data_IF_381791634334
#
_entry.id   IF_381791634334
#
_cell.length_a   1.000
_cell.length_b   1.000
_cell.length_c   1.000
_cell.angle_alpha   90.00
_cell.angle_beta   90.00
_cell.angle_gamma   90.00
#
_symmetry.space_group_name_H-M   'P 1'
#
loop_
_entity.id
_entity.type
_entity.pdbx_description
1 polymer ?
#
# COMPACT_ATOMS: atom_id res chain seq x y z
N UNK A 1 -30.26 6.04 8.01
CA UNK A 1 -29.38 7.37 8.63
C UNK A 1 -29.21 6.80 9.99
N UNK A 2 -30.25 6.54 10.73
CA UNK A 2 -30.19 5.94 12.66
C UNK A 2 -29.56 4.79 12.53
N UNK A 3 -29.31 3.72 11.51
CA UNK A 3 -29.19 2.57 11.43
C UNK A 3 -27.48 2.87 11.46
N UNK A 4 -27.46 3.27 10.11
CA UNK A 4 -25.95 3.86 9.64
C UNK A 4 -25.13 3.99 10.83
N UNK A 5 -25.42 5.43 11.52
CA UNK A 5 -24.78 6.01 12.95
C UNK A 5 -24.25 4.72 13.50
N UNK A 6 -25.25 3.95 13.76
CA UNK A 6 -25.72 3.09 14.66
C UNK A 6 -23.88 1.68 14.04
N UNK A 7 -24.25 1.27 12.84
CA UNK A 7 -22.84 0.72 12.43
C UNK A 7 -22.08 1.19 12.26
N UNK A 8 -21.87 2.74 11.94
CA UNK A 8 -20.17 3.07 12.19
C UNK A 8 -19.78 3.64 14.12
N UNK A 9 -20.64 3.52 14.56
CA UNK A 9 -20.25 4.20 15.99
C UNK A 9 -19.30 3.09 16.46
N UNK A 10 -19.43 1.70 16.21
CA UNK A 10 -18.74 1.16 16.92
C UNK A 10 -17.60 1.20 16.99
N UNK A 11 -17.43 1.07 15.31
CA UNK A 11 -16.18 1.01 14.53
C UNK A 11 -15.47 2.29 14.79
N UNK A 12 -16.17 3.22 14.59
CA UNK A 12 -15.16 5.09 15.31
C UNK A 12 -14.67 4.68 16.45
N UNK A 13 -15.40 4.52 17.91
CA UNK A 13 -15.34 4.27 18.41
C UNK A 13 -13.65 3.21 18.96
N UNK A 14 -13.73 2.06 18.57
CA UNK A 14 -12.90 1.30 18.30
C UNK A 14 -11.58 2.20 17.84
N UNK A 15 -11.34 2.74 16.12
CA UNK A 15 -10.84 3.25 15.76
C UNK A 15 -9.89 5.04 16.63
N UNK A 16 -11.09 5.58 17.11
CA UNK A 16 -10.57 6.61 18.40
C UNK A 16 -9.76 5.68 19.15
N UNK A 17 -9.94 4.52 19.88
CA UNK A 17 -8.73 3.94 21.42
C UNK A 17 -7.73 3.26 20.31
N UNK A 18 -7.79 2.99 19.39
CA UNK A 18 -6.68 2.51 18.87
C UNK A 18 -5.40 3.19 18.27
N UNK A 19 -6.35 4.61 17.63
CA UNK A 19 -5.44 5.67 17.49
C UNK A 19 -4.44 6.03 18.77
N UNK A 20 -4.83 6.23 19.70
CA UNK A 20 -4.23 6.62 20.82
C UNK A 20 -3.03 5.82 20.92
N UNK A 21 -2.63 4.43 20.61
CA UNK A 21 -1.69 3.50 20.73
C UNK A 21 -1.00 3.63 19.21
N UNK A 22 -1.68 5.15 18.52
CA UNK A 22 0.38 5.60 17.13
C UNK A 22 1.28 5.48 17.90
N UNK A 23 2.33 5.32 17.45
CA UNK A 23 3.93 5.83 17.10
C UNK A 23 3.68 7.28 16.79
N UNK A 24 3.98 8.40 18.03
CA UNK A 24 3.84 9.70 17.96
C UNK A 24 5.33 10.13 17.16
N UNK A 25 5.54 11.63 16.79
CA UNK A 25 6.79 12.34 16.46
C UNK A 25 8.24 11.86 17.26
N UNK A 26 7.84 11.89 18.44
CA UNK A 26 8.94 11.29 19.79
C UNK A 26 9.37 9.63 19.34
N UNK A 27 9.15 9.11 19.06
CA UNK A 27 9.07 7.69 18.80
C UNK A 27 9.69 7.40 17.70
N UNK A 28 9.78 8.29 16.58
CA UNK A 28 10.04 8.13 14.85
C UNK A 28 11.48 8.84 15.73
N UNK A 29 11.65 9.92 16.49
CA UNK A 29 12.89 10.77 17.00
C UNK A 29 13.64 9.32 17.24
N UNK A 30 13.50 8.76 18.42
CA UNK A 30 13.94 7.94 19.12
C UNK A 30 14.36 6.82 18.22
N UNK A 31 13.51 6.21 16.99
CA UNK A 31 13.94 5.50 15.61
C UNK A 31 14.94 6.26 14.95
N UNK A 32 15.02 6.93 14.80
CA UNK A 32 16.45 7.61 14.13
C UNK A 32 17.59 7.79 15.08
N UNK A 33 17.45 7.49 16.02
CA UNK A 33 18.69 7.44 16.84
C UNK A 33 19.05 5.63 17.31
N UNK A 34 18.40 4.81 17.03
CA UNK A 34 18.76 3.82 17.06
C UNK A 34 19.80 3.07 15.85
N UNK A 35 20.42 2.48 16.61
CA UNK A 35 22.22 1.95 15.77
C UNK A 35 21.92 0.21 14.86
N UNK A 36 21.05 -0.60 16.07
CA UNK A 36 21.06 -1.94 15.41
C UNK A 36 19.62 -2.56 15.37
N UNK A 37 19.38 -3.61 14.39
CA UNK A 37 18.23 -3.99 14.00
C UNK A 37 17.24 -4.38 15.83
N UNK A 38 18.70 -4.91 16.53
CA UNK A 38 17.98 -5.39 18.07
C UNK A 38 17.46 -4.06 18.91
N UNK A 39 18.38 -3.53 18.52
CA UNK A 39 17.72 -1.59 19.35
C UNK A 39 15.97 -1.45 19.12
N UNK A 40 16.10 -1.45 17.64
CA UNK A 40 14.87 -0.91 16.97
C UNK A 40 13.70 -1.92 17.45
N UNK A 41 13.76 -3.27 17.15
CA UNK A 41 12.83 -4.30 17.77
C UNK A 41 12.57 -4.15 19.30
N UNK A 42 13.48 -4.06 20.40
CA UNK A 42 13.47 -3.63 21.80
C UNK A 42 12.37 -2.70 21.92
N UNK A 43 12.72 -1.60 21.24
CA UNK A 43 12.08 -0.10 21.34
C UNK A 43 10.39 -0.65 20.77
N UNK A 44 10.31 -1.15 19.53
CA UNK A 44 9.06 -1.47 19.21
C UNK A 44 8.65 -2.22 20.17
N UNK A 45 9.14 -3.22 20.81
CA UNK A 45 8.39 -4.14 21.73
C UNK A 45 7.39 -3.66 23.23
N UNK A 46 8.15 -2.61 23.00
CA UNK A 46 7.42 -1.71 24.21
C UNK A 46 6.92 -0.55 23.57
N UNK A 47 5.96 -0.70 22.75
CA UNK A 47 5.34 0.23 22.14
C UNK A 47 3.57 0.06 22.07
N UNK A 48 2.54 0.33 22.40
CA UNK A 48 1.14 -0.12 22.65
C UNK A 48 0.74 -0.66 21.26
N UNK A 49 1.23 0.29 20.31
CA UNK A 49 1.29 0.09 19.00
C UNK A 49 1.39 -1.26 18.16
N UNK A 50 2.88 -1.62 18.53
CA UNK A 50 3.31 -2.51 17.72
C UNK A 50 3.68 -4.12 18.46
N UNK A 51 3.82 -3.26 20.08
CA UNK A 51 4.97 -4.47 20.64
C UNK A 51 4.09 -5.96 21.13
N UNK A 52 2.93 -6.05 21.06
CA UNK A 52 1.85 -7.32 20.68
C UNK A 52 2.59 -8.08 19.58
N UNK A 53 2.51 -7.77 18.70
CA UNK A 53 3.23 -8.70 17.48
C UNK A 53 4.24 -9.01 17.77
N UNK A 54 5.29 -8.08 18.56
CA UNK A 54 6.45 -8.73 18.55
C UNK A 54 6.54 -9.83 19.81
N UNK A 55 5.86 -9.95 20.55
CA UNK A 55 5.80 -10.81 21.61
C UNK A 55 6.57 -12.00 21.64
N UNK A 56 7.40 -12.63 22.12
CA UNK A 56 7.87 -13.98 22.23
C UNK A 56 9.04 -13.52 21.09
N UNK A 57 9.64 -12.93 20.34
CA UNK A 57 10.26 -12.51 19.52
C UNK A 57 11.65 -12.67 19.92
N UNK A 58 13.04 -13.11 19.92
CA UNK A 58 14.02 -12.88 20.61
C UNK A 58 14.77 -11.78 19.65
N UNK A 59 14.80 -10.75 21.04
CA UNK A 59 15.00 -9.41 20.18
C UNK A 59 16.82 -9.31 20.07
N UNK A 60 17.26 -10.10 20.77
CA UNK A 60 18.91 -9.70 20.71
C UNK A 60 19.34 -10.13 20.00
N UNK A 61 19.09 -11.29 18.83
CA UNK A 61 19.59 -11.90 17.75
C UNK A 61 18.24 -12.03 16.77
N UNK A 62 17.30 -10.75 16.58
CA UNK A 62 16.36 -11.03 15.65
C UNK A 62 17.28 -9.61 14.50
N UNK A 63 17.06 -10.38 13.31
CA UNK A 63 17.32 -10.33 11.84
C UNK A 63 16.32 -9.23 11.30
N UNK A 64 16.69 -8.29 10.09
CA UNK A 64 15.55 -7.58 9.85
C UNK A 64 14.25 -7.92 8.80
N UNK A 65 14.51 -9.18 8.44
CA UNK A 65 13.32 -10.17 7.82
C UNK A 65 12.47 -10.53 8.46
N UNK A 66 12.83 -10.71 9.88
CA UNK A 66 11.78 -11.38 10.89
C UNK A 66 11.17 -10.28 11.49
N UNK A 67 11.69 -9.09 12.06
CA UNK A 67 11.28 -7.82 12.32
C UNK A 67 9.93 -7.60 11.00
N UNK A 68 10.53 -7.29 9.90
CA UNK A 68 9.45 -6.52 8.87
C UNK A 68 8.23 -7.73 9.01
N UNK A 69 8.69 -9.27 8.98
CA UNK A 69 7.66 -10.08 9.07
C UNK A 69 6.83 -9.91 10.10
N UNK A 70 7.17 -10.03 11.45
CA UNK A 70 6.36 -10.01 12.65
C UNK A 70 5.65 -8.81 12.54
N UNK A 71 5.98 -7.43 11.97
CA UNK A 71 5.01 -6.10 12.02
C UNK A 71 3.89 -6.13 10.55
N UNK A 72 4.71 -6.40 9.34
CA UNK A 72 3.68 -7.42 8.65
C UNK A 72 2.38 -8.11 9.08
N UNK A 73 2.56 -8.54 10.13
CA UNK A 73 1.55 -9.35 10.57
C UNK A 73 0.72 -8.48 11.31
N UNK A 74 1.52 -8.38 12.20
CA UNK A 74 0.89 -6.71 13.11
C UNK A 74 -0.57 -6.01 12.51
N UNK A 75 0.34 -5.34 11.55
CA UNK A 75 -0.81 -5.19 10.35
C UNK A 75 -1.55 -5.70 9.92
N UNK A 76 -1.81 -6.55 9.69
CA UNK A 76 -3.04 -7.68 9.08
C UNK A 76 -3.54 -8.00 10.48
N UNK A 77 -2.77 -8.04 11.48
CA UNK A 77 -3.80 -8.25 12.73
C UNK A 77 -4.88 -7.15 12.97
N UNK A 78 -4.64 -5.79 12.43
CA UNK A 78 -5.17 -4.18 12.67
C UNK A 78 -6.50 -4.95 11.71
N UNK A 79 -6.27 -5.33 10.54
CA UNK A 79 -7.75 -5.22 9.45
C UNK A 79 -8.62 -6.49 10.28
N UNK A 80 -8.20 -7.61 11.15
CA UNK A 80 -9.05 -8.50 11.84
C UNK A 80 -9.78 -7.54 13.09
N UNK A 81 -8.91 -7.15 13.86
CA UNK A 81 -9.62 -6.59 14.93
C UNK A 81 -10.51 -5.64 14.16
N UNK A 82 -10.61 -4.34 13.23
CA UNK A 82 -11.25 -3.67 12.86
C UNK A 82 -12.47 -4.46 11.88
N UNK A 83 -12.26 -5.06 11.54
CA UNK A 83 -13.32 -6.19 10.78
C UNK A 83 -14.43 -6.74 12.09
N UNK A 84 -14.01 -6.84 13.11
CA UNK A 84 -14.93 -7.63 14.06
C UNK A 84 -15.77 -6.67 14.57
N UNK A 85 -15.59 -5.05 14.84
CA UNK A 85 -16.66 -4.30 15.24
C UNK A 85 -17.19 -3.63 13.45
N UNK A 86 -17.01 -4.02 12.38
CA UNK A 86 -17.29 -3.68 11.26
C UNK A 86 -18.61 -4.49 10.56
N UNK A 87 -19.61 -3.63 9.87
CA UNK A 87 -20.86 -3.68 9.29
C UNK A 87 -20.16 -5.06 8.53
N UNK A 88 -21.50 -5.51 8.16
CA UNK A 88 -21.30 -6.51 6.60
C UNK A 88 -20.58 -5.82 4.82
N UNK A 89 -21.39 -4.83 5.37
CA UNK A 89 -20.37 -3.64 4.03
C UNK A 89 -18.97 -3.49 3.99
N UNK A 90 -18.89 -2.97 5.65
CA UNK A 90 -17.47 -2.79 6.19
C UNK A 90 -16.62 -3.68 6.04
N UNK A 91 -17.05 -5.23 6.88
CA UNK A 91 -16.12 -6.00 6.52
C UNK A 91 -15.69 -6.53 5.41
N UNK A 92 -16.52 -6.91 4.16
CA UNK A 92 -16.18 -7.01 2.99
C UNK A 92 -15.22 -5.78 1.87
N UNK A 93 -15.37 -4.63 2.49
CA UNK A 93 -14.63 -3.69 2.18
C UNK A 93 -13.10 -3.67 3.01
N UNK A 94 -12.85 -3.73 4.04
CA UNK A 94 -11.61 -4.48 4.67
C UNK A 94 -10.84 -5.54 4.36
N UNK A 95 -11.63 -6.51 3.66
CA UNK A 95 -11.35 -7.86 3.24
C UNK A 95 -10.86 -7.54 1.88
N UNK A 96 -11.44 -6.88 0.89
CA UNK A 96 -10.66 -6.06 -0.09
C UNK A 96 -9.07 -5.23 -0.24
N UNK A 97 -9.59 -4.77 0.77
CA UNK A 97 -8.48 -3.84 1.00
C UNK A 97 -6.98 -4.82 1.41
N UNK A 98 -7.34 -6.03 2.63
CA UNK A 98 -6.20 -6.67 2.74
C UNK A 98 -6.03 -7.87 1.77
N UNK A 99 -6.53 -7.31 0.69
CA UNK A 99 -5.88 -8.28 -0.97
C UNK A 99 -4.71 -7.48 -1.41
N UNK A 100 -4.17 -6.16 -0.80
CA UNK A 100 -2.89 -5.39 -1.17
C UNK A 100 -1.57 -5.89 -0.13
N UNK A 101 -1.80 -6.61 0.84
CA UNK A 101 -0.89 -7.44 1.19
C UNK A 101 -0.18 -8.90 0.62
N UNK A 102 -1.44 -9.58 0.08
CA UNK A 102 -1.51 -10.69 -1.15
C UNK A 102 -0.68 -9.84 -2.66
N UNK A 103 -1.07 -9.24 -2.98
CA UNK A 103 -0.48 -7.92 -4.36
C UNK A 103 0.81 -8.20 -4.23
N UNK A 104 0.97 -7.49 -2.62
CA UNK A 104 2.77 -7.57 -2.29
C UNK A 104 3.34 -8.15 -3.04
N UNK A 105 3.01 -9.93 -2.37
CA UNK A 105 3.73 -10.67 -2.75
C UNK A 105 3.62 -11.76 -3.92
N UNK A 106 2.33 -11.47 -4.55
CA UNK A 106 2.21 -11.25 -6.17
C UNK A 106 3.57 -10.64 -6.68
N UNK A 107 3.85 -9.53 -6.39
CA UNK A 107 4.51 -8.86 -6.84
C UNK A 107 6.39 -9.30 -6.90
N UNK A 108 6.33 -9.37 -5.74
CA UNK A 108 7.81 -9.96 -5.21
C UNK A 108 8.21 -11.85 -5.98
N UNK A 109 6.90 -12.23 -6.54
CA UNK A 109 6.84 -13.43 -7.31
C UNK A 109 7.07 -13.14 -8.83
N UNK A 110 6.47 -12.21 -8.88
CA UNK A 110 6.57 -11.83 -10.59
C UNK A 110 8.21 -10.99 -11.05
N UNK A 111 8.98 -10.40 -9.83
CA UNK A 111 10.05 -9.80 -10.25
C UNK A 111 11.08 -11.11 -10.20
N UNK A 112 11.16 -12.42 -9.46
CA UNK A 112 11.62 -13.53 -9.12
C UNK A 112 11.54 -14.14 -10.31
N UNK A 113 10.54 -14.38 -10.62
CA UNK A 113 10.17 -15.38 -12.33
C UNK A 113 10.59 -14.24 -13.65
N UNK A 114 10.59 -13.02 -13.54
CA UNK A 114 11.44 -12.18 -14.18
C UNK A 114 12.87 -11.69 -14.43
N UNK A 115 13.42 -12.22 -12.87
CA UNK A 115 14.69 -12.65 -12.86
C UNK A 115 15.11 -13.84 -13.36
N UNK A 116 14.88 -14.72 -13.50
CA UNK A 116 14.98 -16.35 -13.83
C UNK A 116 15.14 -17.04 -12.47
N UNK A 117 14.65 -16.33 -11.24
CA UNK A 117 15.21 -17.02 -9.94
C UNK A 117 13.63 -17.34 -9.34
N UNK A 118 12.72 -17.91 -9.84
CA UNK A 118 11.55 -17.95 -9.44
C UNK A 118 11.26 -18.69 -7.91
N UNK A 119 12.14 -20.11 -7.89
CA UNK A 119 12.29 -20.84 -6.49
C UNK A 119 12.54 -20.33 -5.31
N UNK A 120 13.58 -19.02 -5.66
CA UNK A 120 14.22 -18.17 -4.52
C UNK A 120 12.76 -17.12 -3.62
N UNK A 121 11.85 -17.26 -4.89
CA UNK A 121 10.51 -16.90 -3.84
C UNK A 121 10.24 -17.49 -2.67
N UNK A 122 10.13 -18.67 -2.39
CA UNK A 122 9.66 -19.86 -1.40
C UNK A 122 10.77 -19.47 -0.24
N UNK A 123 12.01 -18.95 -0.14
CA UNK A 123 12.39 -18.53 0.84
C UNK A 123 12.18 -18.11 2.01
N UNK A 124 11.06 -16.57 1.50
CA UNK A 124 10.69 -15.36 2.53
C UNK A 124 9.31 -15.98 2.48
N UNK A 125 8.76 -16.98 2.30
CA UNK A 125 7.04 -16.56 2.53
C UNK A 125 6.84 -16.18 3.84
N UNK A 126 6.16 -15.24 4.65
CA UNK A 126 5.55 -14.86 5.19
C UNK A 126 4.50 -16.21 6.02
N UNK A 127 4.68 -16.71 7.04
CA UNK A 127 3.64 -17.88 7.48
C UNK A 127 2.53 -17.25 8.00
N UNK A 128 2.49 -16.10 8.46
CA UNK A 128 1.24 -15.66 8.60
C UNK A 128 0.12 -15.33 7.56
N UNK A 129 0.76 -14.89 6.49
CA UNK A 129 0.06 -14.74 4.70
C UNK A 129 -0.47 -16.30 4.45
N UNK A 130 0.74 -17.00 4.83
CA UNK A 130 0.02 -18.25 4.10
C UNK A 130 -1.30 -18.98 4.56
N UNK A 131 -1.22 -18.67 6.17
CA UNK A 131 -2.62 -18.84 7.01
C UNK A 131 -3.74 -17.97 6.77
N UNK A 132 -3.91 -16.93 6.02
CA UNK A 132 -4.92 -15.95 6.14
C UNK A 132 -5.30 -15.28 4.26
N UNK A 133 -4.11 -15.53 3.72
CA UNK A 133 -4.42 -15.58 2.18
C UNK A 133 -5.46 -16.29 1.46
N UNK A 134 -6.49 -15.86 0.45
CA UNK A 134 -6.90 -16.44 -0.51
C UNK A 134 -5.88 -17.70 -1.66
N UNK A 135 -4.95 -16.49 -1.80
CA UNK A 135 -3.92 -17.14 -2.49
C UNK A 135 -3.08 -18.56 -2.05
N UNK A 136 -2.74 -19.96 -3.01
CA UNK A 136 -2.44 -20.76 -2.12
C UNK A 136 -1.10 -20.58 -2.41
N UNK A 137 -0.28 -19.72 -1.95
CA UNK A 137 1.31 -19.39 -1.64
C UNK A 137 2.26 -21.00 -1.72
N UNK A 138 1.75 -21.86 -0.73
CA UNK A 138 1.90 -23.04 -0.61
C UNK A 138 2.10 -23.84 -2.14
N UNK A 139 1.36 -23.44 -2.94
CA UNK A 139 1.31 -24.42 -4.29
C UNK A 139 1.62 -23.76 -5.40
N UNK A 140 2.48 -22.33 -5.09
CA UNK A 140 3.14 -21.73 -5.54
C UNK A 140 4.78 -22.04 -5.47
N UNK A 141 4.69 -22.10 -4.26
CA UNK A 141 6.47 -22.55 -3.46
C UNK A 141 6.76 -23.47 -3.87
N UNK A 142 5.34 -24.85 -4.61
CA UNK A 142 5.83 -26.26 -4.73
C UNK A 142 6.18 -26.32 -6.50
N UNK A 143 5.61 -25.23 -7.18
CA UNK A 143 5.62 -24.82 -8.44
C UNK A 143 5.73 -23.67 -9.05
N UNK A 144 6.79 -23.18 -8.84
CA UNK A 144 7.51 -21.83 -9.17
C UNK A 144 7.80 -21.62 -10.53
N UNK A 145 6.64 -21.77 -11.04
CA UNK A 145 6.50 -21.45 -12.85
C UNK A 145 5.13 -20.20 -12.76
N UNK A 146 4.47 -19.80 -14.31
CA UNK A 146 3.48 -19.04 -13.93
C UNK A 146 2.40 -19.93 -14.22
N UNK A 147 2.17 -21.35 -14.77
CA UNK A 147 1.10 -22.46 -14.44
C UNK A 147 1.04 -22.47 -12.90
N UNK A 148 2.15 -22.45 -11.67
CA UNK A 148 1.76 -22.83 -10.55
C UNK A 148 1.17 -21.37 -9.59
N UNK A 149 1.70 -19.97 -10.56
CA UNK A 149 0.90 -19.14 -10.22
C UNK A 149 -0.42 -18.74 -10.27
N UNK A 150 -0.90 -19.46 -11.77
CA UNK A 150 -2.38 -19.35 -12.03
C UNK A 150 -3.04 -20.25 -11.01
N UNK A 151 -2.71 -21.46 -10.72
CA UNK A 151 -3.02 -22.39 -10.09
C UNK A 151 -3.24 -21.71 -8.79
N UNK A 152 -2.26 -21.25 -7.90
CA UNK A 152 -2.48 -20.14 -6.50
C UNK A 152 -3.20 -19.41 -6.80
N UNK A 153 -3.94 -18.64 -7.41
CA UNK A 153 -4.30 -17.65 -7.48
C UNK A 153 -5.88 -17.67 -7.81
N UNK A 154 -6.35 -19.28 -8.11
CA UNK A 154 -7.47 -19.47 -8.51
C UNK A 154 -8.31 -19.62 -8.15
N UNK A 155 -9.62 -19.07 -8.49
CA UNK A 155 -11.10 -18.14 -7.09
C UNK A 155 -10.56 -17.02 -6.52
N UNK A 156 -9.40 -16.00 -6.95
CA UNK A 156 -8.91 -14.87 -6.23
C UNK A 156 -9.17 -13.94 -7.43
N UNK A 157 -9.79 -12.39 -6.85
CA UNK A 157 -9.41 -11.17 -7.67
C UNK A 157 -8.69 -11.48 -9.13
N UNK A 158 -7.18 -12.18 -8.68
CA UNK A 158 -6.18 -11.88 -9.67
C UNK A 158 -5.97 -12.80 -10.78
N UNK A 159 -6.89 -14.24 -10.33
CA UNK A 159 -7.03 -14.94 -11.30
C UNK A 159 -6.95 -14.59 -13.03
N UNK A 160 -8.43 -14.00 -13.11
CA UNK A 160 -8.93 -13.42 -14.78
C UNK A 160 -7.89 -12.36 -15.38
N UNK A 161 -6.92 -11.47 -14.61
CA UNK A 161 -6.13 -10.74 -14.85
C UNK A 161 -4.78 -11.22 -14.85
N UNK A 162 -4.34 -12.16 -14.56
CA UNK A 162 -2.98 -12.62 -14.35
C UNK A 162 -2.78 -13.53 -15.44
N UNK A 163 -4.16 -14.77 -15.83
CA UNK A 163 -4.30 -15.17 -16.96
C UNK A 163 -3.78 -14.64 -18.39
N UNK A 164 -4.56 -13.37 -18.01
CA UNK A 164 -4.61 -12.48 -19.61
C UNK A 164 -2.50 -12.16 -19.78
N UNK A 165 -1.93 -11.72 -18.79
CA UNK A 165 -0.15 -11.75 -18.79
C UNK A 165 0.57 -12.80 -19.31
N UNK A 166 -0.20 -14.33 -19.38
CA UNK A 166 0.70 -15.00 -19.15
C UNK A 166 2.26 -14.97 -20.30
N UNK A 167 3.05 -15.44 -20.22
CA UNK A 167 4.57 -15.59 -21.43
C UNK A 167 4.12 -15.95 -22.12
N UNK A 168 4.19 -15.39 -23.46
CA UNK A 168 3.92 -15.58 -25.01
C UNK A 168 5.06 -15.65 -25.69
N UNK A 169 5.09 -16.03 -27.20
CA UNK A 169 6.69 -15.73 -28.33
C UNK A 169 7.13 -14.93 -27.63
N UNK A 170 6.85 -13.74 -27.69
CA UNK A 170 7.97 -12.71 -26.96
C UNK A 170 8.75 -12.71 -25.75
N UNK A 171 8.25 -13.50 -24.43
CA UNK A 171 8.38 -14.21 -23.33
C UNK A 171 7.53 -13.56 -22.91
N UNK A 172 8.02 -13.06 -20.97
CA UNK A 172 7.77 -12.55 -20.08
C UNK A 172 7.18 -11.10 -19.89
N UNK A 173 6.22 -10.56 -20.11
CA UNK A 173 6.06 -8.44 -20.06
C UNK A 173 5.63 -8.74 -17.91
N UNK A 174 6.95 -7.86 -17.33
CA UNK A 174 6.41 -7.71 -16.38
C UNK A 174 5.54 -6.60 -16.01
N UNK A 175 6.07 -5.33 -16.94
CA UNK A 175 4.93 -4.43 -16.45
C UNK A 175 3.56 -4.89 -16.74
N UNK A 176 3.52 -5.67 -18.04
CA UNK A 176 1.99 -5.94 -17.65
C UNK A 176 1.54 -6.59 -16.59
N UNK A 177 2.05 -7.77 -16.21
CA UNK A 177 1.76 -8.39 -15.63
C UNK A 177 1.74 -7.89 -13.53
N UNK A 178 2.33 -6.80 -13.84
CA UNK A 178 2.19 -6.13 -12.19
C UNK A 178 0.79 -5.18 -12.47
N UNK A 179 1.46 -4.74 -13.50
CA UNK A 179 -0.41 -3.58 -14.11
C UNK A 179 -1.51 -4.65 -13.76
N UNK A 180 -1.57 -5.60 -14.12
CA UNK A 180 -2.14 -7.10 -14.41
C UNK A 180 -3.34 -7.14 -12.55
N UNK A 181 -1.98 -7.18 -11.92
CA UNK A 181 -2.32 -7.03 -10.37
C UNK A 181 -2.68 -6.33 -9.76
N UNK A 182 -1.91 -4.63 -9.65
CA UNK A 182 -2.34 -3.64 -9.30
C UNK A 182 -4.35 -3.74 -9.91
N UNK A 183 -4.45 -3.60 -11.16
CA UNK A 183 -5.41 -3.30 -11.58
C UNK A 183 -6.72 -4.14 -10.88
N UNK A 184 -6.26 -5.81 -10.94
CA UNK A 184 -7.12 -6.50 -10.20
C UNK A 184 -7.74 -6.07 -8.73
N UNK A 185 -6.57 -5.66 -7.72
CA UNK A 185 -6.76 -5.34 -6.35
C UNK A 185 -7.82 -3.95 -6.61
N UNK A 186 -7.43 -2.94 -7.16
CA UNK A 186 -8.85 -1.92 -7.33
C UNK A 186 -9.82 -1.87 -7.62
N UNK A 187 -9.88 -2.90 -8.40
CA UNK A 187 -10.75 -3.47 -8.93
C UNK A 187 -12.09 -3.88 -8.01
N UNK A 188 -11.55 -4.80 -7.51
CA UNK A 188 -11.68 -5.41 -6.12
C UNK A 188 -12.45 -4.74 -4.96
N UNK A 189 -11.69 -3.63 -4.87
CA UNK A 189 -12.16 -2.78 -3.91
C UNK A 189 -12.82 -2.01 -4.41
N UNK A 190 -12.78 -0.86 -5.67
CA UNK A 190 -14.42 -0.30 -6.01
C UNK A 190 -15.61 -1.00 -6.09
N UNK A 191 -15.53 -2.20 -6.51
CA UNK A 191 -16.71 -3.49 -6.75
C UNK A 191 -17.02 -3.53 -5.12
N UNK A 192 -16.28 -3.63 -4.48
CA UNK A 192 -16.69 -4.04 -3.02
C UNK A 192 -17.44 -2.64 -2.55
N UNK A 193 -16.96 -1.42 -2.77
CA UNK A 193 -17.46 0.00 -2.49
C UNK A 193 -18.96 -0.11 -3.15
N UNK A 194 -18.77 -0.53 -4.31
CA UNK A 194 -20.54 -0.38 -5.23
C UNK A 194 -21.73 -1.06 -4.41
N UNK A 195 -20.98 -2.22 -4.32
CA UNK A 195 -22.49 -3.59 -4.00
C UNK A 195 -22.70 -3.03 -2.33
N UNK A 196 -21.81 -2.39 -1.54
CA UNK A 196 -22.03 -2.74 -0.18
C UNK A 196 -21.96 -1.58 0.02
N UNK A 197 -22.04 -0.32 -0.61
CA UNK A 197 -22.03 1.39 0.36
C UNK A 197 -22.72 2.05 -0.93
N UNK A 198 -23.93 2.91 -0.35
CA UNK A 198 -24.45 4.11 -1.48
C UNK A 198 -24.41 5.10 -0.87
N UNK A 199 -25.09 6.17 -2.08
CA UNK A 199 -25.68 7.65 -1.55
C UNK A 199 -23.97 8.13 -1.21
N UNK A 200 -24.15 9.20 -0.57
CA UNK A 200 -22.96 9.87 0.21
C UNK A 200 -21.73 8.86 0.88
N UNK A 201 -21.58 8.19 1.20
CA UNK A 201 -20.48 7.06 1.78
C UNK A 201 -19.98 6.33 0.30
N UNK A 202 -20.80 5.82 -0.58
CA UNK A 202 -20.51 5.44 -1.86
C UNK A 202 -19.56 6.29 -2.69
N UNK A 203 -19.81 7.47 -2.68
CA UNK A 203 -19.37 8.52 -3.69
C UNK A 203 -17.98 8.68 -2.65
N UNK A 204 -17.79 9.01 -1.60
CA UNK A 204 -16.44 9.81 -0.82
C UNK A 204 -15.61 8.37 -0.65
N UNK A 205 -16.27 7.21 -1.08
CA UNK A 205 -15.23 6.07 -0.80
C UNK A 205 -14.89 5.89 -2.13
N UNK A 206 -15.42 5.74 -3.13
CA UNK A 206 -15.17 5.99 -4.58
C UNK A 206 -14.22 7.01 -4.81
N UNK A 207 -14.31 8.16 -4.11
CA UNK A 207 -13.54 9.12 -4.37
C UNK A 207 -12.28 8.91 -4.17
N UNK A 208 -12.20 8.08 -2.77
CA UNK A 208 -10.75 8.25 -2.33
C UNK A 208 -10.00 7.01 -2.66
N UNK A 209 -10.73 5.81 -3.23
CA UNK A 209 -9.74 5.44 -3.97
C UNK A 209 -9.14 5.57 -5.54
N UNK A 210 -10.53 6.13 -6.00
CA UNK A 210 -9.84 7.12 -6.93
C UNK A 210 -8.99 7.62 -7.09
N UNK A 211 -8.73 8.68 -6.54
CA UNK A 211 -7.42 9.51 -6.07
C UNK A 211 -6.47 8.80 -5.95
N UNK A 212 -6.46 7.21 -4.79
CA UNK A 212 -5.03 6.45 -5.03
C UNK A 212 -4.74 6.10 -6.30
N UNK A 213 -5.38 6.06 -7.23
CA UNK A 213 -5.47 5.38 -8.62
C UNK A 213 -4.65 6.41 -9.17
N UNK A 214 -5.14 7.82 -9.85
CA UNK A 214 -4.74 8.91 -9.83
C UNK A 214 -3.36 8.95 -9.76
N UNK A 215 -2.75 9.23 -8.30
CA UNK A 215 -1.74 9.79 -7.74
C UNK A 215 -0.72 8.09 -8.22
N UNK A 216 -1.14 6.93 -8.18
CA UNK A 216 -0.27 5.72 -8.38
C UNK A 216 0.15 5.92 -9.94
N UNK A 217 -0.70 6.40 -11.11
CA UNK A 217 -0.45 6.48 -12.16
C UNK A 217 0.63 8.02 -12.49
N UNK A 218 0.14 8.83 -11.77
CA UNK A 218 0.97 10.06 -11.83
C UNK A 218 2.82 9.78 -11.09
N UNK A 219 2.95 8.96 -10.29
CA UNK A 219 4.07 8.49 -9.72
C UNK A 219 4.78 7.67 -10.56
N UNK A 220 3.92 6.61 -11.82
CA UNK A 220 4.68 5.79 -12.57
C UNK A 220 4.98 6.33 -13.75
N UNK A 221 4.29 7.26 -14.17
CA UNK A 221 4.62 8.41 -15.15
C UNK A 221 5.98 9.03 -14.65
N UNK A 222 5.79 9.90 -13.65
CA UNK A 222 7.04 10.24 -13.16
C UNK A 222 8.47 9.57 -12.80
N UNK A 223 8.50 8.07 -12.08
CA UNK A 223 9.65 7.42 -11.89
C UNK A 223 9.83 7.29 -13.44
N UNK A 224 9.04 6.66 -14.62
CA UNK A 224 9.64 6.54 -15.98
C UNK A 224 10.47 7.48 -16.87
N UNK A 225 9.51 8.94 -16.59
CA UNK A 225 10.41 10.00 -17.42
C UNK A 225 11.82 10.33 -16.34
N UNK A 226 11.97 10.00 -15.04
CA UNK A 226 13.45 9.86 -14.62
C UNK A 226 14.01 9.30 -14.49
N UNK A 227 14.18 8.44 -14.71
CA UNK A 227 14.96 6.76 -14.34
C UNK A 227 14.96 6.03 -16.17
N UNK A 228 13.89 5.70 -16.76
CA UNK A 228 14.19 5.21 -17.65
C UNK A 228 13.47 6.58 -18.84
N UNK A 229 13.75 5.43 -19.86
CA UNK A 229 13.73 7.00 -21.48
C UNK A 229 12.67 5.38 -21.87
N UNK A 230 11.41 5.35 -21.77
CA UNK A 230 10.48 4.47 -22.17
C UNK A 230 9.42 5.28 -22.93
N UNK A 231 9.16 4.51 -23.91
CA UNK A 231 8.15 4.94 -24.71
C UNK A 231 6.57 5.15 -24.15
N UNK A 232 6.25 6.40 -24.88
CA UNK A 232 4.75 6.71 -24.22
C UNK A 232 3.74 5.37 -24.25
N UNK A 233 3.76 4.41 -25.14
CA UNK A 233 3.10 3.41 -25.03
C UNK A 233 3.32 2.29 -24.12
N UNK A 234 4.35 2.14 -24.10
CA UNK A 234 5.13 1.34 -22.79
C UNK A 234 4.30 1.65 -21.28
N UNK A 235 4.28 3.50 -20.76
CA UNK A 235 4.04 3.71 -19.98
C UNK A 235 2.71 3.77 -19.72
N UNK A 236 1.55 4.30 -21.07
CA UNK A 236 0.58 3.53 -20.59
C UNK A 236 -0.30 2.21 -20.56
N UNK A 237 0.37 1.24 -20.92
CA UNK A 237 0.05 -0.49 -20.74
C UNK A 237 0.03 -0.43 -19.38
N UNK A 238 0.96 0.06 -18.35
CA UNK A 238 1.49 0.13 -17.00
C UNK A 238 0.06 0.80 -15.97
N UNK A 239 -0.73 1.58 -17.02
CA UNK A 239 -1.23 2.34 -16.07
C UNK A 239 -2.61 2.02 -15.39
N UNK A 240 -3.32 2.29 -14.39
CA UNK A 240 -4.67 1.70 -13.66
C UNK A 240 -5.70 2.65 -14.76
N UNK A 241 -6.52 1.96 -14.56
CA UNK A 241 -7.77 1.99 -16.01
C UNK A 241 -8.68 2.74 -15.19
N UNK A 242 -8.54 3.06 -13.78
CA UNK A 242 -9.17 4.20 -12.93
C UNK A 242 -8.70 5.47 -12.77
N UNK A 243 -9.52 6.49 -12.87
CA UNK A 243 -9.08 7.47 -12.59
C UNK A 243 -9.92 8.92 -11.88
N UNK A 244 -9.82 10.03 -10.99
CA UNK A 244 -11.07 10.25 -10.20
C UNK A 244 -10.96 11.63 -11.59
N UNK A 245 -9.75 12.65 -11.61
CA UNK A 245 -9.75 13.06 -12.25
C UNK A 245 -8.49 13.30 -13.33
N UNK A 246 -7.74 12.58 -13.91
CA UNK A 246 -6.70 12.38 -14.64
C UNK A 246 -7.63 12.01 -15.94
N UNK A 247 -8.42 12.99 -15.96
CA UNK A 247 -9.01 12.20 -17.84
C UNK A 247 -7.79 11.99 -19.11
N UNK A 248 -8.32 11.36 -19.94
CA UNK A 248 -7.77 10.45 -21.14
C UNK A 248 -6.72 11.85 -21.83
N UNK A 249 -7.52 13.09 -22.12
CA UNK A 249 -6.40 14.28 -22.83
C UNK A 249 -5.14 14.71 -21.85
N UNK A 250 -5.67 14.93 -20.73
CA UNK A 250 -4.56 15.54 -19.94
C UNK A 250 -3.54 14.40 -18.99
N UNK A 251 -4.23 12.86 -19.26
CA UNK A 251 -2.74 11.68 -19.12
C UNK A 251 -2.20 11.49 -19.78
N UNK A 252 -2.76 11.96 -21.71
CA UNK A 252 -1.55 11.68 -22.65
C UNK A 252 -0.73 12.92 -22.63
N UNK A 253 -1.35 14.10 -22.61
CA UNK A 253 -0.29 15.62 -22.35
C UNK A 253 0.39 15.04 -21.18
N UNK A 254 0.41 14.14 -20.27
CA UNK A 254 1.52 14.20 -19.51
C UNK A 254 2.20 13.41 -19.41
N UNK A 255 1.83 11.65 -20.67
CA UNK A 255 2.74 11.08 -20.99
C UNK A 255 3.89 11.44 -21.85
N UNK A 256 3.15 12.28 -22.64
CA UNK A 256 3.97 12.95 -23.81
C UNK A 256 5.23 14.31 -23.35
N UNK A 257 5.13 14.77 -22.35
CA UNK A 257 5.84 15.54 -21.73
C UNK A 257 7.52 14.68 -21.85
N UNK A 258 8.58 15.24 -22.77
CA UNK A 258 9.74 14.80 -22.58
C UNK A 258 10.39 14.43 -21.49
N UNK A 259 9.94 15.64 -20.68
CA UNK A 259 11.10 15.46 -19.69
C UNK A 259 10.45 15.39 -17.99
N UNK A 260 10.85 15.40 -17.13
CA UNK A 260 10.60 15.64 -15.73
C UNK A 260 9.95 17.35 -15.86
N UNK A 261 10.56 17.78 -15.79
CA UNK A 261 10.22 18.93 -15.28
C UNK A 261 9.09 19.82 -15.98
N UNK A 262 9.28 19.01 -17.49
CA UNK A 262 8.18 19.42 -18.16
C UNK A 262 6.34 18.59 -17.77
N UNK A 263 6.71 17.67 -17.57
CA UNK A 263 5.65 16.85 -16.39
C UNK A 263 4.96 17.59 -15.27
N UNK A 264 5.89 18.21 -14.55
CA UNK A 264 6.08 18.69 -13.59
C UNK A 264 5.29 20.32 -13.35
N UNK A 265 5.69 20.71 -14.74
CA UNK A 265 4.75 21.90 -15.00
C UNK A 265 3.35 21.42 -15.07
N UNK A 266 3.01 20.56 -16.30
CA UNK A 266 1.91 20.09 -16.91
C UNK A 266 1.24 19.97 -15.17
N UNK A 267 2.24 19.12 -14.17
CA UNK A 267 1.33 19.16 -12.56
C UNK A 267 0.60 20.12 -12.02
N UNK A 268 1.32 20.81 -12.39
CA UNK A 268 1.40 22.30 -11.19
C UNK A 268 0.12 22.58 -11.67
N UNK A 269 -0.06 22.88 -13.37
CA UNK A 269 -1.30 24.02 -13.72
C UNK A 269 -2.46 22.72 -13.27
N UNK A 270 -2.65 21.30 -13.17
CA UNK A 270 -3.55 20.51 -13.57
C UNK A 270 -4.48 20.36 -12.76
N UNK A 271 -5.29 19.08 -12.31
CA UNK A 271 -6.31 19.13 -11.46
C UNK A 271 -5.72 18.63 -10.31
N UNK A 272 -4.33 18.45 -10.17
CA UNK A 272 -4.04 18.35 -8.86
C UNK A 272 -2.49 19.05 -8.59
N UNK A 273 -2.64 20.50 -8.91
CA UNK A 273 -1.66 21.51 -9.13
C UNK A 273 -1.75 22.18 -7.74
N UNK A 274 -2.73 21.87 -6.63
CA UNK A 274 -1.89 22.36 -5.27
C UNK A 274 -1.08 21.73 -4.56
N UNK A 275 -1.10 20.41 -4.63
CA UNK A 275 -0.11 19.52 -4.24
C UNK A 275 1.16 19.16 -4.88
N UNK A 276 1.28 19.97 -6.15
CA UNK A 276 2.61 19.68 -6.80
C UNK A 276 3.33 21.27 -6.94
N UNK A 277 2.23 22.46 -5.87
CA UNK A 277 2.75 23.84 -6.39
C UNK A 277 3.78 23.73 -4.91
N UNK A 278 4.01 22.97 -4.06
CA UNK A 278 4.10 22.93 -2.04
C UNK A 278 5.94 22.64 -2.66
N UNK A 279 6.40 23.79 -2.57
CA UNK A 279 8.12 23.68 -2.48
C UNK A 279 8.84 23.32 -2.05
N UNK A 280 8.58 22.23 -1.08
CA UNK A 280 9.19 21.64 -0.09
C UNK A 280 9.45 20.00 -0.31
N UNK A 281 8.37 19.78 -1.78
CA UNK A 281 8.41 18.22 -1.85
C UNK A 281 9.40 18.22 -2.87
N UNK A 282 10.93 17.54 -2.46
CA UNK A 282 12.08 17.28 -3.08
C UNK A 282 11.98 15.47 -3.71
N UNK A 283 11.31 14.65 -3.07
CA UNK A 283 11.29 13.18 -4.03
C UNK A 283 9.33 12.76 -4.36
N UNK A 284 9.39 12.14 -4.55
CA UNK A 284 7.90 11.70 -5.63
C UNK A 284 7.31 11.15 -4.62
N UNK A 285 7.71 10.52 -3.34
CA UNK A 285 7.24 10.38 -1.66
C UNK A 285 6.37 11.04 -1.07
N UNK A 286 6.98 12.69 -1.03
CA UNK A 286 6.40 13.66 -0.31
C UNK A 286 5.10 13.58 -0.97
N UNK A 287 4.81 13.85 -2.16
CA UNK A 287 3.16 13.73 -2.91
C UNK A 287 2.41 13.20 -2.45
N UNK A 288 3.05 12.48 -2.01
CA UNK A 288 2.01 10.77 -1.37
C UNK A 288 1.55 11.27 0.25
N UNK A 289 2.50 11.94 0.40
CA UNK A 289 2.08 12.35 1.72
C UNK A 289 0.67 13.85 1.69
N UNK A 290 0.56 14.33 1.05
CA UNK A 290 0.30 15.40 0.94
C UNK A 290 -1.27 14.83 0.28
N UNK A 291 -1.55 14.23 -0.75
CA UNK A 291 -2.68 13.11 -0.87
C UNK A 291 -3.12 12.56 0.12
N UNK A 292 -2.16 11.94 1.11
CA UNK A 292 -2.71 11.08 2.42
C UNK A 292 -3.81 12.14 3.35
N UNK A 293 -2.73 13.15 3.48
CA UNK A 293 -3.45 14.31 4.48
C UNK A 293 -4.45 14.71 4.14
N UNK A 294 -5.21 15.01 2.83
CA UNK A 294 -6.55 15.14 2.32
C UNK A 294 -7.54 14.07 2.48
N UNK A 295 -6.93 13.33 2.09
CA UNK A 295 -8.09 12.01 2.77
C UNK A 295 -8.41 11.95 4.63
N UNK A 296 -7.73 12.54 5.50
CA UNK A 296 -7.36 12.42 6.81
C UNK A 296 -8.22 13.82 7.34
N UNK A 297 -8.23 14.27 6.66
CA UNK A 297 -9.05 16.31 6.59
C UNK A 297 -10.79 15.48 7.27
N UNK A 298 -10.68 14.34 6.33
CA UNK A 298 -12.00 13.61 6.43
C UNK A 298 -12.75 13.15 7.85
N UNK A 299 -11.77 12.65 8.65
CA UNK A 299 -11.98 12.49 9.73
C UNK A 299 -12.40 13.93 10.50
N UNK A 300 -11.82 14.74 10.37
CA UNK A 300 -12.40 15.88 11.57
C UNK A 300 -13.38 16.10 11.61
N UNK A 301 -14.60 15.93 10.54
CA UNK A 301 -15.98 15.69 10.35
C UNK A 301 -16.72 15.87 11.61
N UNK A 302 -16.38 15.11 12.64
CA UNK A 302 -17.06 15.13 14.24
C UNK A 302 -18.28 13.52 14.35
N UNK A 303 -18.15 12.89 12.52
CA UNK A 303 -19.33 11.97 12.75
C UNK A 303 -18.83 10.74 12.79
N UNK A 304 -19.47 9.31 13.33
CA UNK A 304 -18.59 8.69 12.67
C UNK A 304 -19.00 7.82 11.69
N UNK A 305 -17.94 7.54 10.22
CA UNK A 305 -18.30 7.23 9.08
C UNK A 305 -17.78 6.15 8.61
N UNK A 306 -17.50 5.57 7.43
CA UNK A 306 -16.87 4.40 6.85
C UNK A 306 -15.46 4.43 6.79
N UNK A 307 -14.93 5.87 6.70
CA UNK A 307 -13.70 6.31 6.63
C UNK A 307 -12.60 6.23 7.88
N UNK A 308 -13.44 6.10 9.17
CA UNK A 308 -12.55 6.15 10.20
C UNK A 308 -11.98 4.68 10.15
N UNK A 309 -12.42 3.91 9.98
CA UNK A 309 -11.90 2.36 9.91
C UNK A 309 -10.15 2.64 8.58
N UNK A 310 -10.59 2.91 7.68
CA UNK A 310 -9.89 3.12 6.86
C UNK A 310 -8.54 4.33 6.73
N UNK A 311 -8.86 5.06 7.07
CA UNK A 311 -8.17 6.08 7.26
C UNK A 311 -7.15 5.60 8.90
N UNK A 312 -7.38 5.04 9.80
CA UNK A 312 -7.12 4.19 10.88
C UNK A 312 -5.82 3.20 10.17
N UNK A 313 -5.73 2.69 9.33
CA UNK A 313 -5.14 1.34 8.20
C UNK A 313 -4.35 1.88 7.62
N UNK A 314 -4.69 2.94 6.41
CA UNK A 314 -3.34 4.06 5.91
C UNK A 314 -2.61 4.51 7.68
N UNK A 315 -2.95 5.41 8.14
CA UNK A 315 -2.39 5.60 9.11
C UNK A 315 -0.94 4.49 9.43
N UNK A 316 -1.62 3.38 9.90
CA UNK A 316 -0.75 2.11 10.29
C UNK A 316 0.07 1.72 9.28
N UNK A 317 -0.20 1.72 7.92
CA UNK A 317 0.72 1.15 6.73
C UNK A 317 1.61 2.64 6.99
N UNK A 318 1.03 3.66 6.63
CA UNK A 318 2.41 4.45 7.10
C UNK A 318 3.29 4.30 8.54
N UNK A 319 2.72 4.28 9.17
CA UNK A 319 3.71 3.56 10.06
C UNK A 319 4.70 2.64 9.85
N UNK A 320 3.97 1.75 9.44
CA UNK A 320 4.92 0.28 9.13
C UNK A 320 5.98 0.55 7.99
N UNK A 321 6.14 1.56 7.20
CA UNK A 321 6.67 2.18 5.96
C UNK A 321 7.55 2.46 6.56
N UNK A 322 7.52 3.35 7.54
CA UNK A 322 8.50 4.38 8.34
C UNK A 322 9.21 3.57 9.00
N UNK A 323 8.89 2.24 9.54
CA UNK A 323 9.42 1.28 10.75
C UNK A 323 10.96 1.54 9.87
N UNK A 324 9.91 0.66 8.28
CA UNK A 324 10.59 -0.52 7.64
C UNK A 324 12.10 0.02 7.02
N UNK A 325 11.49 1.70 6.72
CA UNK A 325 12.76 2.88 6.45
C UNK A 325 13.56 3.03 7.20
N UNK A 326 13.45 2.70 8.75
CA UNK A 326 14.60 3.26 9.90
C UNK A 326 15.06 1.97 10.09
N UNK A 327 14.65 0.97 10.22
CA UNK A 327 15.17 -0.25 10.17
C UNK A 327 16.40 -0.50 8.71
N UNK A 328 15.86 -0.09 7.87
CA UNK A 328 16.66 0.14 6.73
C UNK A 328 17.79 0.98 6.89
N UNK A 329 18.06 1.61 7.57
CA UNK A 329 18.55 3.22 7.27
C UNK A 329 19.94 2.62 8.58
N UNK A 330 19.09 1.77 9.70
CA UNK A 330 20.28 1.52 10.56
C UNK A 330 20.75 -0.07 9.58
N UNK A 331 20.50 -0.44 8.99
CA UNK A 331 21.04 -1.55 8.08
C UNK A 331 22.12 -1.77 7.26
N UNK A 332 22.08 0.13 6.41
CA UNK A 332 23.08 0.51 5.39
C UNK A 332 23.68 1.42 6.14
N UNK A 333 23.84 1.86 7.52
CA UNK A 333 24.52 2.58 8.49
C UNK A 333 24.32 3.84 7.84
N UNK A 334 22.90 4.63 7.42
CA UNK A 334 22.67 5.28 7.32
C UNK A 334 23.24 6.84 8.21
N UNK A 335 23.26 7.94 8.41
CA UNK A 335 23.90 8.73 9.33
C UNK A 335 22.55 9.32 10.21
N UNK A 336 22.49 9.49 11.14
CA UNK A 336 21.43 9.97 11.96
C UNK A 336 20.97 11.34 11.59
N UNK A 337 21.51 12.23 11.03
CA UNK A 337 21.17 13.37 10.36
C UNK A 337 20.50 13.56 8.89
N UNK A 338 20.69 12.24 8.18
CA UNK A 338 20.07 11.99 6.92
C UNK A 338 18.87 11.14 7.25
N UNK A 339 18.62 10.47 8.14
CA UNK A 339 17.82 9.46 7.90
C UNK A 339 15.86 10.40 8.00
N UNK A 340 15.72 11.67 8.50
CA UNK A 340 14.72 12.16 8.84
C UNK A 340 14.06 12.16 7.14
N UNK A 341 14.98 12.02 5.86
CA UNK A 341 14.79 12.61 4.50
C UNK A 341 13.76 10.96 4.49
N UNK A 342 13.82 9.53 5.04
CA UNK A 342 13.29 8.76 5.01
C UNK A 342 12.21 8.25 5.33
N UNK A 343 11.66 9.35 6.27
CA UNK A 343 10.37 9.48 7.30
C UNK A 343 9.08 10.00 6.29
N UNK A 344 8.37 9.15 5.97
CA UNK A 344 7.27 10.34 5.34
C UNK A 344 5.96 10.97 6.35
N UNK A 345 5.46 12.11 6.53
CA UNK A 345 5.35 12.65 7.89
C UNK A 345 3.98 11.60 7.65
N UNK A 346 3.55 11.93 9.39
CA UNK A 346 2.03 11.02 9.61
C UNK A 346 1.23 12.25 10.04
N UNK A 347 1.57 12.99 10.70
CA UNK A 347 1.48 13.89 11.35
C UNK A 347 1.08 15.59 10.93
#
# INVERSE_FOLDING_TARGET
MLRELFDYAAIGGKVHAMLGNRLRQEDFDKLMQMHTVPETAAFLLNTPGWGNCLQGMDVEHVHRGELEKRLRMGLAGEYDRLATFASKGMRQLLRAMAAKAEAVELFRFLRYFSAGHPADFAVNLPAGLLRRSHIRFDKLAARPDYQGLLQAVEGTVFYSSLKKTQPGENGFDYTMAEAAVQNAYYRGVLTSIQRAFHGEDRRELEEYFLRQCDFQNIVRILRMKRYFKVESEEVLRGLLPFSLKLKDGYLKELIKAPTWDEAMSILKEGPYGPVFREEEHRQIEDYAFSFFQKGRQMIRRGRPSAFDGIIYLDIKEHELKNIINMVECVRYQVPENRRAAYLTPIY
#
